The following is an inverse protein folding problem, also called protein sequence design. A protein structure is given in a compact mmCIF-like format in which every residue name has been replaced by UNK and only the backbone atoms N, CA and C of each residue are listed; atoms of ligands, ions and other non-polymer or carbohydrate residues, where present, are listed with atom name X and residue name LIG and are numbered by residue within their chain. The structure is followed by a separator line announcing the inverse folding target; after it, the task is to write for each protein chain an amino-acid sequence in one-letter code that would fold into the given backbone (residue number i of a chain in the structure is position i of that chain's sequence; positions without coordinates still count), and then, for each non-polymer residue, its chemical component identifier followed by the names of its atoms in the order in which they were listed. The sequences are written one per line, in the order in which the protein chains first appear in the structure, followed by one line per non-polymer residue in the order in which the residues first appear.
data_IF_847676083662
#
_entry.id   IF_847676083662
#
_cell.length_a   1.000
_cell.length_b   1.000
_cell.length_c   1.000
_cell.angle_alpha   90.00
_cell.angle_beta   90.00
_cell.angle_gamma   90.00
#
_symmetry.space_group_name_H-M   'P 1'
#
loop_
_entity.id
_entity.type
_entity.pdbx_description
1 polymer ?
#
# COMPACT_ATOMS: atom_id res chain seq x y z
N UNK A 1 0.64 -20.33 15.19
CA UNK A 1 1.08 -21.04 14.64
C UNK A 1 0.27 -21.69 13.69
N UNK A 2 -0.79 -22.49 14.69
CA UNK A 2 -1.81 -23.33 14.11
C UNK A 2 -2.92 -22.69 12.92
N UNK A 3 -2.94 -21.57 12.90
CA UNK A 3 -3.77 -20.60 11.88
C UNK A 3 -2.83 -20.53 10.36
N UNK A 4 -1.68 -20.46 10.58
CA UNK A 4 -0.47 -20.48 10.19
C UNK A 4 0.28 -21.87 9.46
N UNK A 5 -0.01 -23.03 9.92
CA UNK A 5 0.74 -23.88 9.50
C UNK A 5 1.68 -24.29 9.89
N UNK A 6 2.57 -23.56 10.76
CA UNK A 6 3.60 -23.33 11.53
C UNK A 6 4.15 -24.38 12.54
N UNK A 7 5.68 -24.14 12.98
CA UNK A 7 6.03 -24.80 14.18
C UNK A 7 5.61 -23.35 15.38
N UNK A 8 5.16 -23.64 16.61
CA UNK A 8 4.80 -23.08 17.68
C UNK A 8 6.56 -22.69 17.83
N UNK A 9 6.12 -21.00 18.78
CA UNK A 9 7.48 -21.01 19.07
C UNK A 9 8.72 -20.87 18.66
N UNK A 10 8.56 -21.31 17.12
CA UNK A 10 10.07 -20.72 16.19
C UNK A 10 9.71 -19.47 15.43
N UNK A 11 10.91 -18.91 15.49
CA UNK A 11 11.00 -17.48 14.54
C UNK A 11 10.78 -18.12 13.42
N UNK A 12 10.20 -17.18 12.23
CA UNK A 12 9.92 -17.21 11.12
C UNK A 12 10.17 -16.52 9.85
N UNK A 13 11.12 -16.18 9.31
CA UNK A 13 11.40 -15.64 8.82
C UNK A 13 10.87 -15.47 7.08
N UNK A 14 10.17 -14.14 6.58
CA UNK A 14 9.69 -13.84 5.42
C UNK A 14 10.79 -14.43 4.56
N UNK A 15 10.33 -15.50 3.14
CA UNK A 15 11.24 -15.43 2.23
C UNK A 15 11.65 -14.18 1.13
N UNK A 16 12.89 -14.31 0.98
CA UNK A 16 13.06 -12.85 0.32
C UNK A 16 12.54 -12.94 -1.00
N UNK A 17 11.82 -13.94 -1.66
CA UNK A 17 11.36 -13.90 -2.88
C UNK A 17 10.08 -14.62 -2.90
N UNK A 18 9.25 -14.70 -4.05
CA UNK A 18 8.48 -15.63 -4.13
C UNK A 18 8.89 -17.12 -4.60
N UNK A 19 8.10 -17.78 -4.32
CA UNK A 19 8.24 -19.77 -4.34
C UNK A 19 7.72 -20.00 -5.84
N UNK A 20 6.72 -19.28 -6.13
CA UNK A 20 6.24 -19.38 -7.42
C UNK A 20 6.54 -19.35 -8.92
N UNK A 21 7.67 -18.23 -8.97
CA UNK A 21 8.48 -18.03 -9.76
C UNK A 21 9.57 -17.22 -9.92
N UNK A 22 10.63 -17.21 -10.46
CA UNK A 22 11.98 -16.58 -9.94
C UNK A 22 12.78 -15.39 -10.83
N UNK A 23 11.91 -15.01 -12.11
CA UNK A 23 12.14 -14.27 -12.49
C UNK A 23 10.62 -13.45 -13.62
N UNK A 24 11.05 -12.33 -13.91
CA UNK A 24 10.00 -11.65 -14.15
C UNK A 24 9.33 -12.08 -15.80
N UNK A 25 9.17 -13.15 -16.27
CA UNK A 25 9.13 -13.83 -17.32
C UNK A 25 7.78 -14.86 -17.06
N UNK A 26 8.35 -15.69 -15.14
CA UNK A 26 7.62 -16.38 -15.02
C UNK A 26 6.59 -15.88 -14.03
N UNK A 27 7.00 -14.92 -13.79
CA UNK A 27 6.51 -14.37 -12.83
C UNK A 27 4.88 -13.51 -13.95
N UNK A 28 4.84 -13.67 -15.07
CA UNK A 28 4.31 -12.88 -16.03
C UNK A 28 3.34 -13.96 -16.29
N UNK A 29 3.63 -15.44 -16.63
CA UNK A 29 3.10 -16.30 -16.53
C UNK A 29 2.35 -17.15 -15.41
N UNK A 30 2.89 -16.74 -14.17
CA UNK A 30 1.90 -16.88 -12.72
C UNK A 30 1.39 -16.05 -12.05
N UNK A 31 0.89 -14.68 -13.01
CA UNK A 31 -0.14 -13.64 -13.03
C UNK A 31 -1.43 -13.92 -14.15
N UNK A 32 -0.80 -14.25 -14.93
CA UNK A 32 -1.99 -14.93 -15.78
C UNK A 32 -2.45 -16.03 -15.40
N UNK A 33 -2.06 -17.30 -15.57
CA UNK A 33 -2.12 -18.53 -14.60
C UNK A 33 -3.19 -18.44 -12.99
N UNK A 34 -3.20 -16.94 -12.49
CA UNK A 34 -4.40 -16.07 -11.41
C UNK A 34 -5.22 -16.05 -12.26
N UNK A 35 -5.26 -14.77 -13.00
CA UNK A 35 -6.29 -14.71 -13.99
C UNK A 35 -7.15 -15.47 -14.53
N UNK A 36 -6.77 -16.62 -14.88
CA UNK A 36 -7.65 -17.72 -15.63
C UNK A 36 -8.41 -18.18 -14.54
N UNK A 37 -7.57 -18.93 -13.52
CA UNK A 37 -8.29 -19.53 -12.61
C UNK A 37 -9.18 -18.76 -12.02
N UNK A 38 -8.95 -17.50 -11.13
CA UNK A 38 -9.81 -16.66 -10.74
C UNK A 38 -11.21 -16.17 -11.39
N UNK A 39 -10.65 -15.37 -12.64
CA UNK A 39 -11.34 -14.59 -13.25
C UNK A 39 -11.88 -13.62 -12.44
N UNK A 40 -10.49 -13.14 -11.69
CA UNK A 40 -10.60 -11.85 -11.07
C UNK A 40 -9.18 -11.00 -11.35
N UNK A 41 -9.31 -9.56 -11.38
CA UNK A 41 -8.27 -8.73 -11.25
C UNK A 41 -7.04 -9.46 -10.43
N UNK A 42 -5.65 -9.50 -10.90
CA UNK A 42 -4.26 -9.84 -10.16
C UNK A 42 -3.47 -8.87 -10.32
N UNK A 43 -3.15 -8.33 -8.90
CA UNK A 43 -2.25 -7.21 -8.73
C UNK A 43 -0.88 -7.70 -8.09
N UNK A 44 0.07 -6.91 -7.98
CA UNK A 44 1.55 -7.51 -7.73
C UNK A 44 1.47 -6.19 -6.15
N UNK A 45 1.77 -6.38 -5.16
CA UNK A 45 2.21 -5.35 -4.21
C UNK A 45 4.45 -5.03 -3.98
N UNK A 46 4.50 -4.26 -4.07
CA UNK A 46 6.04 -3.71 -3.72
C UNK A 46 6.48 -2.81 -3.50
N UNK A 47 7.70 -2.45 -2.34
CA UNK A 47 8.26 -1.86 -2.29
C UNK A 47 9.57 -1.34 -3.49
N UNK A 48 9.92 -0.23 -4.36
CA UNK A 48 10.48 0.03 -5.48
C UNK A 48 12.01 0.12 -4.40
N UNK A 49 13.06 -0.68 -4.49
CA UNK A 49 14.13 -0.50 -4.17
C UNK A 49 15.21 -0.36 -5.14
N UNK A 50 14.91 -1.13 -6.23
CA UNK A 50 15.74 -0.12 -7.30
C UNK A 50 15.25 -0.15 -8.65
N UNK A 51 14.96 1.33 -9.24
CA UNK A 51 14.55 1.97 -10.15
C UNK A 51 14.99 0.75 -11.23
N UNK A 52 15.97 0.58 -11.77
CA UNK A 52 16.59 -0.49 -12.90
C UNK A 52 16.13 -1.76 -12.92
N UNK A 53 15.78 -2.40 -11.81
CA UNK A 53 14.61 -3.54 -11.55
C UNK A 53 13.50 -3.82 -12.00
N UNK A 54 12.82 -2.42 -11.43
CA UNK A 54 11.36 -2.36 -11.77
C UNK A 54 11.58 -1.67 -13.16
N UNK A 55 12.10 -0.68 -13.89
CA UNK A 55 12.15 -0.75 -15.05
C UNK A 55 12.06 -2.00 -16.07
N UNK A 56 13.00 -2.82 -15.67
CA UNK A 56 13.23 -3.87 -16.52
C UNK A 56 12.18 -4.77 -16.35
N UNK A 57 11.04 -4.88 -14.92
CA UNK A 57 9.88 -5.79 -15.16
C UNK A 57 8.98 -5.27 -16.10
N UNK A 58 8.85 -4.21 -15.70
CA UNK A 58 7.94 -3.35 -16.59
C UNK A 58 8.36 -3.30 -18.11
N UNK A 59 9.31 -3.47 -18.35
CA UNK A 59 9.78 -3.64 -19.95
C UNK A 59 9.44 -5.36 -20.20
N UNK A 60 9.51 -6.15 -19.44
CA UNK A 60 9.38 -7.17 -19.39
C UNK A 60 7.53 -7.87 -19.89
N UNK A 61 7.30 -7.00 -18.87
CA UNK A 61 5.57 -6.94 -18.99
C UNK A 61 5.24 -6.32 -19.79
N UNK A 62 5.72 -5.52 -21.24
CA UNK A 62 4.94 -4.73 -22.64
C UNK A 62 5.95 -6.33 -23.51
N UNK A 63 6.26 -6.58 -23.26
CA UNK A 63 7.32 -7.38 -24.02
C UNK A 63 5.76 -8.94 -23.94
N UNK A 64 5.88 -10.16 -22.69
CA UNK A 64 5.70 -10.94 -23.10
C UNK A 64 3.65 -9.94 -23.03
N UNK A 65 3.29 -9.18 -23.29
CA UNK A 65 2.18 -8.92 -23.39
C UNK A 65 1.17 -9.47 -22.27
N UNK A 66 1.99 -9.38 -20.91
CA UNK A 66 0.87 -10.02 -19.79
C UNK A 66 1.46 -8.95 -18.84
N UNK A 67 0.88 -7.86 -18.21
CA UNK A 67 1.33 -7.00 -17.25
C UNK A 67 -0.13 -7.30 -15.49
N UNK A 68 0.27 -6.81 -14.73
CA UNK A 68 -1.09 -6.89 -13.85
C UNK A 68 -2.29 -5.90 -13.93
N UNK A 69 -3.47 -6.15 -13.58
CA UNK A 69 -4.11 -5.12 -13.71
C UNK A 69 -4.27 -3.94 -12.48
N UNK A 70 -3.21 -3.84 -11.45
CA UNK A 70 -2.39 -2.81 -10.82
C UNK A 70 -1.54 -3.54 -9.67
N UNK A 71 -0.87 -2.05 -9.57
CA UNK A 71 0.64 -2.13 -9.04
C UNK A 71 0.23 -1.69 -7.52
N UNK A 72 0.37 -2.11 -6.52
CA UNK A 72 -0.12 -1.60 -4.91
C UNK A 72 1.40 -1.55 -4.62
N UNK A 73 1.95 0.54 -4.85
CA UNK A 73 3.53 1.00 -3.94
C UNK A 73 3.31 1.03 -2.72
N UNK A 74 4.20 0.42 -2.14
CA UNK A 74 4.45 0.67 -0.85
C UNK A 74 5.69 1.93 -0.96
N UNK A 75 5.47 2.65 -0.41
CA UNK A 75 6.38 3.92 0.08
C UNK A 75 7.33 3.08 1.04
N UNK A 76 8.60 3.96 1.00
CA UNK A 76 9.91 3.62 2.43
C UNK A 76 9.23 3.25 3.50
N UNK A 77 8.06 4.41 4.17
CA UNK A 77 7.47 4.96 5.59
C UNK A 77 6.75 4.08 5.84
N UNK A 78 5.64 3.16 4.36
CA UNK A 78 5.22 2.01 5.16
C UNK A 78 5.88 0.87 6.34
N UNK A 79 5.49 -0.05 5.97
CA UNK A 79 5.59 -1.65 6.56
C UNK A 79 4.92 -2.07 7.61
N UNK A 80 4.89 -2.87 8.16
CA UNK A 80 4.08 -3.21 9.00
C UNK A 80 4.34 -3.27 11.26
N UNK A 81 4.06 -2.85 11.94
CA UNK A 81 4.65 -2.88 13.37
C UNK A 81 5.33 -3.81 13.66
N UNK A 82 5.67 -4.63 13.07
CA UNK A 82 6.41 -6.27 12.70
C UNK A 82 7.84 -5.49 12.18
N UNK A 83 8.02 -4.69 11.69
CA UNK A 83 9.73 -4.34 10.32
C UNK A 83 10.43 -4.16 11.67
N UNK A 84 11.68 -4.53 11.47
CA UNK A 84 12.56 -3.34 12.07
C UNK A 84 12.79 -2.57 12.18
N UNK A 85 13.03 -1.72 13.79
CA UNK A 85 12.79 -0.42 13.26
C UNK A 85 13.93 0.28 12.61
N UNK A 86 14.96 -0.38 12.19
CA UNK A 86 16.14 -0.01 10.97
C UNK A 86 16.14 0.07 9.91
N UNK A 87 15.15 -0.71 9.44
CA UNK A 87 14.35 -0.59 8.08
C UNK A 87 12.85 0.10 8.06
N UNK A 88 12.17 0.87 8.91
CA UNK A 88 11.28 1.19 8.58
C UNK A 88 11.49 2.74 8.43
N UNK A 89 11.00 3.67 7.37
CA UNK A 89 11.33 4.80 7.12
C UNK A 89 12.89 4.72 5.84
N UNK A 90 13.37 3.76 6.22
CA UNK A 90 14.92 3.53 5.77
C UNK A 90 15.21 2.78 4.75
N UNK A 91 14.54 1.71 4.12
CA UNK A 91 14.81 0.60 3.02
C UNK A 91 13.69 1.16 1.85
N UNK A 92 13.89 1.39 1.04
CA UNK A 92 13.37 1.55 -0.29
C UNK A 92 13.11 2.65 -0.90
N UNK A 93 12.45 3.08 -1.88
CA UNK A 93 11.92 4.38 -2.34
C UNK A 93 11.18 5.25 -1.63
N UNK A 94 11.08 6.47 -1.08
CA UNK A 94 9.99 7.28 -0.51
C UNK A 94 8.55 7.28 -1.49
N UNK A 95 7.33 7.38 -0.56
CA UNK A 95 6.28 7.27 -1.48
C UNK A 95 5.87 8.31 -2.82
N UNK A 96 6.22 9.57 -2.32
CA UNK A 96 6.47 10.51 -3.46
C UNK A 96 6.68 10.28 -4.60
N UNK A 97 8.25 10.07 -4.57
CA UNK A 97 9.32 10.04 -5.49
C UNK A 97 8.57 8.37 -6.22
N UNK A 98 8.12 7.00 -5.45
CA UNK A 98 8.10 6.18 -5.77
C UNK A 98 6.62 6.43 -6.77
N UNK A 99 5.90 6.80 -6.83
CA UNK A 99 4.97 6.87 -7.22
C UNK A 99 4.90 7.75 -8.72
N UNK A 100 5.65 9.07 -8.51
CA UNK A 100 6.16 9.66 -9.80
C UNK A 100 6.75 9.06 -10.81
N UNK A 101 7.84 7.95 -10.46
CA UNK A 101 8.76 6.88 -11.24
C UNK A 101 7.43 6.05 -11.89
N UNK A 102 7.00 5.28 -10.72
CA UNK A 102 6.27 4.27 -11.05
C UNK A 102 5.50 4.86 -12.65
N UNK A 103 4.62 5.59 -12.53
CA UNK A 103 3.83 6.62 -13.34
C UNK A 103 4.38 7.01 -14.51
N UNK A 104 5.77 7.48 -14.50
CA UNK A 104 6.62 7.90 -15.71
C UNK A 104 6.87 6.37 -16.20
N UNK A 105 7.46 5.26 -15.78
CA UNK A 105 7.94 3.80 -16.21
C UNK A 105 6.82 3.74 -17.10
N UNK A 106 5.52 3.78 -16.60
CA UNK A 106 4.00 2.97 -16.86
C UNK A 106 3.99 3.60 -18.40
N UNK A 107 4.01 5.33 -17.96
CA UNK A 107 3.63 5.77 -19.83
C UNK A 107 4.31 5.64 -20.36
N UNK A 108 5.39 5.80 -20.14
CA UNK A 108 6.76 5.24 -20.95
C UNK A 108 6.88 4.02 -21.91
N UNK A 109 6.33 2.89 -20.74
CA UNK A 109 5.89 1.37 -21.72
C UNK A 109 4.58 1.77 -22.16
N UNK A 110 3.67 2.19 -22.28
CA UNK A 110 2.51 2.27 -22.67
C UNK A 110 1.93 1.13 -22.14
N UNK A 111 1.79 1.60 -20.65
CA UNK A 111 0.71 0.53 -19.74
C UNK A 111 0.30 1.39 -18.87
N UNK A 112 0.21 2.58 -18.69
CA UNK A 112 -0.34 3.63 -17.69
C UNK A 112 -1.81 3.08 -17.67
N UNK A 113 -2.86 2.85 -19.36
CA UNK A 113 -3.81 3.12 -18.73
C UNK A 113 -4.35 1.91 -18.36
N UNK A 114 -3.93 0.25 -18.68
CA UNK A 114 -3.93 -0.86 -18.53
C UNK A 114 -3.77 -1.31 -16.82
N UNK A 115 -2.93 -0.39 -16.62
CA UNK A 115 -2.21 -0.77 -14.95
C UNK A 115 -2.41 0.49 -13.95
N UNK A 116 -3.23 0.07 -12.80
CA UNK A 116 -3.66 0.63 -11.97
C UNK A 116 -2.41 1.00 -10.68
N UNK A 117 -2.52 2.28 -10.24
CA UNK A 117 -1.38 2.34 -9.01
C UNK A 117 -2.07 2.72 -8.20
N UNK A 118 -2.26 1.92 -6.78
CA UNK A 118 -2.29 2.20 -5.56
C UNK A 118 -1.43 2.60 -4.45
N UNK A 119 -1.48 3.84 -4.03
CA UNK A 119 -0.41 4.00 -3.38
C UNK A 119 -0.65 3.53 -1.84
N UNK A 120 0.55 3.09 -1.35
CA UNK A 120 0.35 2.98 0.36
C UNK A 120 1.45 3.55 1.09
N UNK A 121 1.60 3.66 2.09
CA UNK A 121 2.93 4.00 3.01
C UNK A 121 2.46 5.40 3.98
N UNK A 122 2.11 5.51 5.30
CA UNK A 122 1.44 6.50 5.94
C UNK A 122 0.63 7.66 5.24
N UNK A 123 -0.54 7.32 4.79
CA UNK A 123 -1.18 7.79 4.30
C UNK A 123 -2.55 7.85 5.61
N UNK A 124 -2.70 9.40 5.99
CA UNK A 124 -3.68 9.19 7.31
C UNK A 124 -4.82 10.48 6.87
N UNK A 125 -4.34 11.69 6.26
CA UNK A 125 -5.07 12.85 6.50
C UNK A 125 -5.29 12.96 4.56
N UNK A 126 -6.37 13.58 4.72
CA UNK A 126 -7.11 14.35 3.03
C UNK A 126 -6.33 14.63 2.42
N UNK A 127 -5.11 15.48 2.93
CA UNK A 127 -4.19 16.00 1.59
C UNK A 127 -3.13 15.36 1.38
N UNK A 128 -2.82 13.88 2.62
CA UNK A 128 -1.84 12.55 2.09
C UNK A 128 -2.78 12.19 0.42
N UNK A 129 -3.98 11.71 0.76
CA UNK A 129 -4.55 11.24 -0.32
C UNK A 129 -5.02 11.48 -1.70
N UNK A 130 -4.97 13.13 -1.48
CA UNK A 130 -5.01 13.74 -2.97
C UNK A 130 -3.57 14.00 -3.29
N UNK A 131 -2.67 14.67 -2.39
CA UNK A 131 -1.18 14.17 -2.97
C UNK A 131 -0.70 12.93 -3.64
N UNK A 132 -1.17 11.92 -2.73
CA UNK A 132 -0.92 11.10 -3.95
C UNK A 132 -1.59 10.38 -5.07
N UNK A 133 -3.06 11.14 -5.46
CA UNK A 133 -3.84 10.85 -6.25
C UNK A 133 -2.62 11.86 -7.63
N UNK A 134 -2.48 13.17 -6.75
CA UNK A 134 -1.62 13.90 -7.57
C UNK A 134 -0.70 13.47 -8.58
N UNK A 135 0.18 12.54 -7.90
CA UNK A 135 1.72 11.93 -8.03
C UNK A 135 1.28 11.06 -9.08
N UNK A 136 -0.27 10.49 -9.21
CA UNK A 136 -0.39 9.68 -9.80
C UNK A 136 -0.75 8.33 -9.68
N UNK A 137 -1.48 8.13 -8.24
CA UNK A 137 -2.18 6.97 -7.54
C UNK A 137 -3.46 7.09 -8.61
N UNK A 138 -4.07 5.85 -8.46
CA UNK A 138 -5.78 5.78 -8.97
C UNK A 138 -6.60 5.32 -7.56
N UNK A 139 -5.67 5.07 -6.69
CA UNK A 139 -6.20 4.54 -5.54
C UNK A 139 -5.35 4.18 -4.63
N UNK A 140 -5.68 4.84 -3.00
CA UNK A 140 -4.95 5.06 -2.05
C UNK A 140 -5.27 4.10 -0.59
N UNK A 141 -4.43 3.07 -0.27
CA UNK A 141 -4.75 2.38 0.82
C UNK A 141 -4.32 3.15 2.53
N UNK A 142 -5.11 2.95 3.44
CA UNK A 142 -5.39 4.15 4.37
C UNK A 142 -5.24 3.00 5.52
N UNK A 143 -3.82 2.49 5.82
CA UNK A 143 -4.12 1.72 7.45
C UNK A 143 -4.08 2.05 8.77
N UNK A 144 -3.45 3.20 8.89
CA UNK A 144 -2.72 3.98 10.03
C UNK A 144 -3.85 4.80 10.15
N UNK A 145 -4.30 5.41 9.60
CA UNK A 145 -5.72 6.65 10.02
C UNK A 145 -6.83 5.58 10.66
N UNK A 146 -6.46 4.08 10.32
CA UNK A 146 -7.83 3.35 10.68
C UNK A 146 -7.55 2.92 11.85
N UNK A 147 -6.04 2.63 12.11
CA UNK A 147 -5.70 2.09 13.50
C UNK A 147 -5.84 2.81 14.50
N UNK A 148 -5.51 3.96 14.08
CA UNK A 148 -5.93 5.33 15.34
C UNK A 148 -7.35 5.69 15.18
N UNK A 149 -8.41 5.42 14.44
CA UNK A 149 -9.62 5.72 14.69
C UNK A 149 -10.08 4.55 15.63
N UNK A 150 -9.31 3.34 15.65
CA UNK A 150 -9.85 2.10 16.61
C UNK A 150 -9.20 2.51 17.97
N UNK A 151 -8.43 3.31 18.24
CA UNK A 151 -7.79 4.05 19.10
C UNK A 151 -5.77 3.38 19.19
N UNK A 152 -5.55 2.50 18.27
CA UNK A 152 -3.78 2.55 18.33
C UNK A 152 -3.40 3.77 18.90
N UNK A 153 -2.54 3.65 20.02
CA UNK A 153 -1.54 4.77 20.51
C UNK A 153 0.22 4.62 20.05
N UNK A 154 0.18 3.82 19.11
CA UNK A 154 1.24 3.41 18.36
C UNK A 154 2.32 3.00 19.50
N UNK A 155 2.30 2.24 20.47
CA UNK A 155 3.23 1.49 21.07
C UNK A 155 3.60 0.67 20.82
N UNK A 156 4.08 0.33 19.26
CA UNK A 156 5.07 -0.17 18.70
C UNK A 156 5.00 -1.78 19.41
N UNK A 157 4.47 -2.24 19.80
CA UNK A 157 4.26 -3.70 20.35
C UNK A 157 3.59 -4.81 19.73
N UNK A 158 3.15 -4.60 18.34
CA UNK A 158 1.91 -5.48 17.33
C UNK A 158 2.70 -7.04 17.20
N UNK A 159 4.01 -7.02 17.17
CA UNK A 159 5.24 -7.70 16.74
C UNK A 159 5.29 -8.86 18.06
N UNK A 160 4.79 -8.29 19.42
CA UNK A 160 5.22 -8.99 20.54
C UNK A 160 3.92 -9.51 21.39
N UNK A 161 2.54 -9.56 20.76
CA UNK A 161 1.09 -9.65 21.17
C UNK A 161 1.24 -9.12 22.18
N UNK A 162 1.47 -8.19 22.57
CA UNK A 162 1.95 -7.32 23.90
C UNK A 162 1.00 -6.00 23.61
N UNK A 163 0.01 -5.60 22.67
CA UNK A 163 -0.43 -4.71 22.47
C UNK A 163 -1.38 -4.30 23.58
N UNK A 164 -1.31 -2.53 24.23
CA UNK A 164 -1.69 -2.28 25.31
C UNK A 164 -3.65 -2.29 24.92
N UNK A 165 -3.81 -1.78 24.00
CA UNK A 165 -5.36 -1.45 23.53
C UNK A 165 -5.82 -2.28 22.79
N UNK A 166 -5.45 -3.74 23.00
CA UNK A 166 -5.99 -4.64 22.56
C UNK A 166 -6.13 -5.12 20.90
N UNK A 167 -6.09 -4.36 20.13
CA UNK A 167 -6.13 -4.06 18.61
C UNK A 167 -4.96 -5.45 17.77
N UNK A 168 -4.17 -5.98 18.47
CA UNK A 168 -2.94 -6.60 17.56
C UNK A 168 -2.32 -7.37 18.72
N UNK A 169 -2.93 -8.37 18.96
CA UNK A 169 -2.86 -9.23 20.41
C UNK A 169 -4.16 -10.21 20.51
N UNK A 170 -3.83 -11.38 20.56
CA UNK A 170 -4.34 -12.54 20.80
C UNK A 170 -4.39 -12.46 23.00
N UNK A 171 -4.05 -12.16 23.40
CA UNK A 171 -4.10 -12.16 24.78
C UNK A 171 -5.12 -11.62 25.03
N UNK A 172 -5.82 -12.86 25.42
CA UNK A 172 -7.47 -12.02 26.31
C UNK A 172 -8.05 -11.24 27.12
N UNK A 173 -6.61 -10.93 27.49
CA UNK A 173 -6.76 -9.58 29.01
C UNK A 173 -7.11 -8.78 27.91
N UNK A 174 -6.43 -8.30 26.74
CA UNK A 174 -5.80 -7.23 26.46
C UNK A 174 -6.51 -7.02 25.63
N UNK A 175 -7.32 -8.07 24.83
CA UNK A 175 -8.32 -8.23 23.73
C UNK A 175 -9.31 -7.59 24.17
N UNK A 176 -9.72 -7.28 25.45
CA UNK A 176 -10.77 -6.48 26.43
C UNK A 176 -10.81 -4.96 25.56
N UNK A 177 -9.67 -4.45 25.55
CA UNK A 177 -9.31 -3.29 24.98
C UNK A 177 -10.27 -3.09 23.59
N UNK A 178 -10.49 -3.40 22.43
CA UNK A 178 -10.75 -3.53 21.50
C UNK A 178 -12.28 -3.93 21.05
N UNK A 179 -13.21 -3.04 22.42
CA UNK A 179 -14.69 -3.30 22.43
C UNK A 179 -15.15 -3.07 20.72
N UNK A 180 -15.17 -3.85 19.90
CA UNK A 180 -16.50 -3.94 18.61
C UNK A 180 -17.73 -2.92 18.43
N UNK A 181 -18.13 -2.86 19.61
CA UNK A 181 -19.82 -2.19 19.61
C UNK A 181 -19.70 -0.86 19.48
N UNK A 182 -18.76 -0.13 20.08
CA UNK A 182 -17.85 1.23 19.81
C UNK A 182 -16.77 1.81 19.07
N UNK A 183 -15.97 0.45 18.70
CA UNK A 183 -14.78 0.38 17.58
C UNK A 183 -15.61 1.19 16.53
N UNK A 184 -16.54 0.53 16.15
CA UNK A 184 -16.80 0.37 14.49
C UNK A 184 -17.58 1.65 13.82
N UNK A 185 -18.14 2.11 15.31
CA UNK A 185 -19.10 3.77 14.93
C UNK A 185 -17.67 4.70 14.55
N UNK A 186 -16.52 4.49 15.41
CA UNK A 186 -15.70 5.44 14.85
C UNK A 186 -14.40 5.40 13.69
N UNK A 187 -14.73 3.81 13.34
CA UNK A 187 -14.33 3.80 12.20
C UNK A 187 -15.14 4.17 10.60
N UNK A 188 -16.32 3.84 10.95
CA UNK A 188 -17.65 4.53 10.42
C UNK A 188 -17.09 6.05 9.94
N UNK A 189 -17.14 6.61 11.24
CA UNK A 189 -16.96 8.55 11.14
C UNK A 189 -15.88 8.44 11.18
N UNK A 190 -14.52 8.23 10.62
CA UNK A 190 -13.39 8.39 10.28
C UNK A 190 -13.31 8.33 8.73
N UNK A 191 -13.63 6.65 8.33
CA UNK A 191 -14.02 6.49 6.87
C UNK A 191 -14.97 7.78 6.22
N UNK A 192 -15.98 7.91 6.68
CA UNK A 192 -17.00 8.81 6.16
C UNK A 192 -16.84 10.50 6.27
N UNK A 193 -15.99 11.12 7.09
CA UNK A 193 -15.52 12.07 7.26
C UNK A 193 -14.17 12.64 6.26
N UNK A 194 -13.63 11.52 6.19
CA UNK A 194 -12.20 11.52 5.67
C UNK A 194 -12.68 11.64 4.04
N UNK A 195 -13.59 10.90 3.30
CA UNK A 195 -14.31 10.66 1.92
C UNK A 195 -14.88 12.03 1.75
N UNK A 196 -15.57 12.72 2.69
CA UNK A 196 -16.72 14.17 2.50
C UNK A 196 -15.50 14.94 2.78
N UNK A 197 -14.32 15.30 3.60
CA UNK A 197 -13.83 16.42 3.43
C UNK A 197 -12.26 15.89 2.60
N UNK A 198 -12.42 14.86 1.85
CA UNK A 198 -11.84 14.49 0.46
C UNK A 198 -12.36 15.30 -0.47
N UNK A 199 -13.50 15.04 -0.64
CA UNK A 199 -14.48 15.67 -2.10
C UNK A 199 -14.48 17.20 -2.01
N UNK A 200 -14.65 17.76 -0.80
CA UNK A 200 -15.05 19.38 -0.49
C UNK A 200 -13.56 19.48 -0.47
N UNK A 201 -12.23 19.05 -0.27
CA UNK A 201 -10.66 19.35 -0.94
C UNK A 201 -10.63 19.24 -2.65
N UNK A 202 -11.19 18.62 -2.86
CA UNK A 202 -11.15 18.48 -4.63
C UNK A 202 -12.14 19.77 -5.20
N UNK A 203 -13.06 19.77 -4.54
CA UNK A 203 -13.68 21.01 -4.72
C UNK A 203 -13.50 22.04 -4.47
N UNK A 204 -12.76 22.81 -3.55
CA UNK A 204 -12.31 24.00 -3.38
C UNK A 204 -10.91 24.24 -3.77
N UNK A 205 -10.14 23.06 -5.03
CA UNK A 205 -9.11 23.08 -6.09
C UNK A 205 -9.71 23.34 -7.42
N UNK A 206 -11.04 23.72 -7.32
CA UNK A 206 -11.75 24.09 -8.76
C UNK A 206 -11.78 23.18 -9.31
N UNK A 207 -11.98 21.74 -8.71
CA UNK A 207 -12.26 20.32 -9.68
C UNK A 207 -13.78 19.72 -9.49
N UNK A 208 -14.03 18.98 -10.87
CA UNK A 208 -15.69 18.74 -10.68
C UNK A 208 -15.57 17.45 -10.45
N UNK A 209 -14.01 16.42 -10.84
CA UNK A 209 -13.62 15.23 -10.55
C UNK A 209 -12.53 14.64 -10.03
N UNK A 210 -12.58 13.91 -9.44
CA UNK A 210 -11.10 12.99 -8.84
C UNK A 210 -10.08 12.80 -10.09
N UNK A 211 -10.76 12.27 -11.59
CA UNK A 211 -9.67 12.00 -12.20
C UNK A 211 -9.09 13.43 -12.68
N UNK A 212 -9.77 14.74 -12.58
CA UNK A 212 -8.88 15.89 -12.87
C UNK A 212 -7.77 16.06 -12.44
N UNK A 213 -7.66 15.43 -11.11
CA UNK A 213 -6.58 16.22 -9.84
C UNK A 213 -4.79 15.40 -10.88
N UNK A 214 -4.01 16.24 -11.10
CA UNK A 214 -3.03 16.43 -11.99
C UNK A 214 -1.88 16.98 -10.85
N UNK A 215 -0.36 16.35 -11.52
CA UNK A 215 0.77 16.64 -10.56
C UNK A 215 1.13 18.33 -10.31
N UNK A 216 0.51 19.20 -11.12
CA UNK A 216 0.57 20.56 -11.09
C UNK A 216 -0.21 21.16 -10.55
N UNK A 217 -0.83 20.78 -9.16
CA UNK A 217 -1.57 20.93 -8.55
C UNK A 217 -1.12 20.49 -6.81
N UNK A 218 0.33 19.75 -6.99
CA UNK A 218 1.21 20.04 -5.63
C UNK A 218 2.18 20.14 -5.83
N UNK A 219 3.05 20.79 -4.80
CA UNK A 219 4.08 21.33 -4.83
C UNK A 219 5.62 19.96 -4.23
N UNK A 220 6.32 19.42 -5.39
CA UNK A 220 7.42 18.93 -4.65
C UNK A 220 8.64 19.31 -4.58
N UNK A 221 9.22 19.35 -3.51
CA UNK A 221 10.58 19.12 -3.64
C UNK A 221 11.56 18.41 -4.13
N UNK A 222 12.03 19.04 -4.97
CA UNK A 222 13.10 18.34 -5.80
C UNK A 222 14.08 19.00 -5.57
N UNK A 223 15.15 17.93 -5.21
CA UNK A 223 16.72 18.30 -5.32
C UNK A 223 17.50 18.27 -6.33
N UNK A 224 17.94 19.61 -6.43
CA UNK A 224 18.66 19.51 -8.04
C UNK A 224 20.08 19.36 -7.51
#
# INVERSE_FOLDING_TARGET
AKIRCVEPHIAIDSPPHHSAFSNDVEMCAFIQRLRTLTGKPVGIKMCIGSRKEFSKMVKTFRKEGIWPDFISIDGSEGGTGSAPLEFTNSVGTPLAEALVFTNEVLKKNKLREDVKIIASGKIIDVFDIYRAMALGADAVNVARGFMFSLGCIQAVECNKDTCPVGIATQNKSLEKGLVVEEKWERVYNYQFNTVRKFLDFVGVTGLSSISDIKPTMVYRRTNK
#
